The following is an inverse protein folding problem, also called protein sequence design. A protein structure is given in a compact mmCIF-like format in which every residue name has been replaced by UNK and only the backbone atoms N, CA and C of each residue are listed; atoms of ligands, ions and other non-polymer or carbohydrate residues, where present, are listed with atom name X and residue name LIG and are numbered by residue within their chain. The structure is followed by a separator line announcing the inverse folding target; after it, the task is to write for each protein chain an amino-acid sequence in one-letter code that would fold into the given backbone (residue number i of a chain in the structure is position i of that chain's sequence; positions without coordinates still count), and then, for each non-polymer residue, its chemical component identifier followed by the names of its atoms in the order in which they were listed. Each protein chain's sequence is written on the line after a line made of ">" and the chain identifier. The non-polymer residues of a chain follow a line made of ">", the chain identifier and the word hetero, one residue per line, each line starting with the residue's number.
data_IF_518369147566
#
_entry.id   IF_518369147566
#
_cell.length_a   1.000
_cell.length_b   1.000
_cell.length_c   1.000
_cell.angle_alpha   90.00
_cell.angle_beta   90.00
_cell.angle_gamma   90.00
#
_symmetry.space_group_name_H-M   'P 1'
#
loop_
_entity.id
_entity.type
_entity.pdbx_description
1 polymer ?
#
# COMPACT_ATOMS: atom_id res chain seq x y z
N UNK A 1 71.46 -8.85 -52.99
CA UNK A 1 71.18 -9.11 -51.24
C UNK A 1 69.95 -8.85 -50.66
N UNK A 2 69.40 -9.28 -50.21
CA UNK A 2 67.53 -9.57 -50.15
C UNK A 2 67.05 -8.60 -48.78
N UNK A 3 66.34 -7.84 -49.50
CA UNK A 3 65.71 -6.91 -49.01
C UNK A 3 64.36 -7.31 -48.44
N UNK A 4 64.28 -7.28 -47.20
CA UNK A 4 63.31 -7.59 -46.14
C UNK A 4 62.04 -6.73 -45.79
N UNK A 5 61.01 -6.29 -46.75
CA UNK A 5 59.65 -5.69 -45.82
C UNK A 5 59.10 -6.13 -44.92
N UNK A 6 59.19 -5.99 -43.68
CA UNK A 6 58.64 -6.34 -42.43
C UNK A 6 57.36 -5.32 -42.39
N UNK A 7 56.22 -6.11 -42.61
CA UNK A 7 54.79 -5.11 -42.45
C UNK A 7 54.42 -5.34 -41.38
N UNK A 8 54.35 -4.78 -40.79
CA UNK A 8 54.01 -4.38 -39.26
C UNK A 8 52.35 -4.14 -38.57
N UNK A 9 51.73 -5.32 -38.51
CA UNK A 9 50.62 -5.51 -38.34
C UNK A 9 50.22 -4.74 -36.84
N UNK A 10 49.70 -3.29 -36.55
CA UNK A 10 49.22 -3.23 -35.08
C UNK A 10 47.77 -3.49 -35.25
N UNK A 11 47.23 -4.75 -34.40
CA UNK A 11 46.78 -5.15 -33.37
C UNK A 11 45.76 -3.74 -32.44
N UNK A 12 44.83 -3.19 -32.98
CA UNK A 12 44.26 -2.53 -32.18
C UNK A 12 43.10 -3.43 -30.92
N UNK A 13 43.51 -3.87 -29.42
CA UNK A 13 42.55 -4.19 -29.21
C UNK A 13 41.89 -3.11 -29.01
N UNK A 14 40.50 -3.02 -28.86
CA UNK A 14 39.59 -2.27 -28.16
C UNK A 14 39.15 -2.58 -27.17
N UNK A 15 39.80 -2.85 -26.14
CA UNK A 15 38.88 -2.95 -24.77
C UNK A 15 37.71 -2.01 -24.61
N UNK A 16 36.39 -2.72 -24.76
CA UNK A 16 35.19 -2.64 -24.58
C UNK A 16 35.10 -3.08 -23.37
N UNK A 17 35.40 -2.13 -21.88
CA UNK A 17 34.43 -1.84 -21.22
C UNK A 17 33.04 -1.72 -21.42
N UNK A 18 32.24 -3.26 -21.39
CA UNK A 18 30.83 -3.11 -21.57
C UNK A 18 30.53 -3.22 -19.89
N UNK A 19 29.95 -1.82 -19.43
CA UNK A 19 29.08 -1.42 -18.46
C UNK A 19 28.23 -2.13 -18.27
N UNK A 20 27.69 -3.15 -18.24
CA UNK A 20 26.73 -4.25 -17.66
C UNK A 20 26.08 -2.99 -16.56
N UNK A 21 25.29 -1.65 -17.29
CA UNK A 21 24.01 -1.70 -16.45
C UNK A 21 22.90 -2.86 -16.05
N UNK A 22 23.33 -3.14 -15.08
CA UNK A 22 21.93 -3.65 -14.34
C UNK A 22 21.15 -3.42 -14.53
N UNK A 23 20.05 -3.83 -15.11
CA UNK A 23 18.64 -3.04 -15.70
C UNK A 23 18.22 -2.43 -14.31
N UNK A 24 17.86 -1.40 -14.58
CA UNK A 24 16.73 -0.74 -13.78
C UNK A 24 15.51 -1.26 -13.92
N UNK A 25 15.96 -2.46 -12.91
CA UNK A 25 14.05 -2.50 -12.84
C UNK A 25 13.24 -1.09 -12.34
N UNK A 26 12.17 -0.39 -13.69
CA UNK A 26 11.63 0.29 -13.07
C UNK A 26 10.59 -0.09 -12.19
N UNK A 27 10.58 0.18 -11.12
CA UNK A 27 9.89 -0.61 -10.01
C UNK A 27 8.87 0.77 -10.41
N UNK A 28 7.50 0.15 -11.00
CA UNK A 28 6.53 0.66 -11.24
C UNK A 28 5.52 1.54 -9.89
N UNK A 29 5.95 2.83 -10.01
CA UNK A 29 5.62 3.29 -8.50
C UNK A 29 4.20 3.56 -8.93
N UNK A 30 3.65 2.80 -8.02
CA UNK A 30 1.79 2.73 -7.53
C UNK A 30 1.75 4.71 -7.58
N UNK A 31 0.83 4.88 -7.89
CA UNK A 31 0.27 6.26 -7.93
C UNK A 31 -0.86 6.39 -6.69
N UNK A 32 -0.39 7.87 -5.48
CA UNK A 32 -1.45 7.61 -4.97
C UNK A 32 -1.33 6.64 -3.50
N UNK A 33 0.10 5.68 -3.65
CA UNK A 33 0.15 4.95 -2.60
C UNK A 33 0.49 5.49 -1.14
N UNK A 34 -0.50 5.59 -0.20
CA UNK A 34 0.00 5.82 1.22
C UNK A 34 1.23 5.13 2.08
N UNK A 35 1.45 4.21 1.90
CA UNK A 35 2.60 3.88 2.57
C UNK A 35 4.07 3.23 1.82
N UNK A 36 5.29 3.98 1.73
CA UNK A 36 6.24 4.05 1.40
C UNK A 36 7.23 2.39 1.81
N UNK A 37 7.47 2.08 1.09
CA UNK A 37 8.47 0.46 1.88
C UNK A 37 9.18 1.25 2.65
N UNK A 38 9.46 0.36 3.83
CA UNK A 38 9.83 -0.14 5.30
C UNK A 38 9.34 0.83 6.17
N UNK A 39 7.81 1.17 5.68
CA UNK A 39 6.98 1.96 6.90
C UNK A 39 5.92 0.56 7.33
N UNK A 40 5.87 0.87 8.74
CA UNK A 40 5.46 0.44 9.39
C UNK A 40 4.30 1.11 10.14
N UNK A 41 3.00 0.97 10.23
CA UNK A 41 2.23 1.38 10.79
C UNK A 41 1.14 0.90 11.85
N UNK A 42 0.47 0.62 12.80
CA UNK A 42 -0.68 -0.03 14.24
C UNK A 42 -1.24 0.99 14.26
N UNK A 43 -2.89 0.03 14.30
CA UNK A 43 -3.52 0.70 14.82
C UNK A 43 -4.15 -0.16 16.10
N UNK A 44 -4.98 1.03 16.66
CA UNK A 44 -5.98 0.56 17.89
C UNK A 44 -7.19 0.80 18.18
N UNK A 45 -8.74 -0.20 18.07
CA UNK A 45 -9.87 0.72 18.35
C UNK A 45 -10.40 -0.47 19.09
N UNK A 46 -10.98 -0.23 20.06
CA UNK A 46 -11.86 -1.19 21.17
C UNK A 46 -11.29 -2.57 20.94
N UNK A 47 -10.23 -2.37 21.62
CA UNK A 47 -9.09 -3.68 21.74
C UNK A 47 -9.24 -4.48 20.40
N UNK A 48 -9.33 -4.04 19.08
CA UNK A 48 -8.89 -4.61 17.82
C UNK A 48 -7.79 -4.30 17.35
N UNK A 49 -6.68 -4.76 16.96
CA UNK A 49 -5.15 -4.26 16.68
C UNK A 49 -4.94 -4.48 15.60
N UNK A 50 -4.94 -4.04 14.52
CA UNK A 50 -4.10 -3.77 13.25
C UNK A 50 -2.50 -3.26 13.10
N UNK A 51 -1.66 -3.99 12.36
CA UNK A 51 -0.36 -3.46 12.30
C UNK A 51 0.10 -3.89 10.83
N UNK A 52 -0.03 -3.01 9.37
CA UNK A 52 0.65 -3.38 8.29
C UNK A 52 2.22 -2.70 8.18
N UNK A 53 3.03 -3.65 7.62
CA UNK A 53 4.38 -3.13 7.02
C UNK A 53 4.14 -3.07 5.05
N UNK A 54 5.02 -1.92 4.85
CA UNK A 54 4.75 -2.13 3.36
C UNK A 54 6.33 -2.40 2.86
N UNK A 55 6.09 -3.76 2.23
CA UNK A 55 6.96 -4.32 1.65
C UNK A 55 7.54 -3.40 -0.05
N UNK A 56 8.90 -4.29 -0.13
CA UNK A 56 8.68 -4.20 -2.01
C UNK A 56 7.80 -4.81 -2.50
N UNK A 57 7.75 -4.07 -4.00
CA UNK A 57 6.58 -4.38 -4.89
C UNK A 57 4.81 -4.51 -4.35
N UNK A 58 4.68 -3.76 -3.43
CA UNK A 58 3.31 -3.35 -3.09
C UNK A 58 3.09 -4.18 -2.40
N UNK A 59 4.13 -5.08 -1.84
CA UNK A 59 3.54 -5.67 -0.66
C UNK A 59 2.80 -5.42 0.72
N UNK A 60 2.24 -6.19 1.22
CA UNK A 60 1.48 -5.07 2.32
C UNK A 60 1.49 -6.60 3.55
N UNK A 61 2.11 -6.53 4.62
CA UNK A 61 2.35 -7.64 5.59
C UNK A 61 1.46 -7.15 6.68
N UNK A 62 0.34 -7.60 6.76
CA UNK A 62 -1.38 -7.63 7.38
C UNK A 62 -0.64 -8.07 9.22
N UNK A 63 -0.97 -7.67 10.28
CA UNK A 63 -1.25 -8.72 11.55
C UNK A 63 -2.52 -8.06 12.06
N UNK A 64 -3.49 -8.98 12.51
CA UNK A 64 -4.83 -8.98 12.94
C UNK A 64 -4.80 -10.47 13.69
N UNK A 65 -5.33 -10.03 15.11
CA UNK A 65 -5.51 -10.49 15.84
C UNK A 65 -4.63 -11.85 16.55
N UNK A 66 -2.93 -11.35 16.39
CA UNK A 66 -2.43 -12.50 16.60
C UNK A 66 -1.77 -13.33 15.19
N UNK A 67 -2.53 -12.94 14.17
CA UNK A 67 -2.59 -13.66 12.89
C UNK A 67 -1.36 -12.97 11.36
N UNK A 68 -0.79 -13.29 10.72
CA UNK A 68 0.36 -12.38 9.80
C UNK A 68 0.37 -12.92 8.86
N UNK A 69 -0.23 -12.22 7.60
CA UNK A 69 0.20 -12.38 6.22
C UNK A 69 0.18 -11.41 5.39
N UNK A 70 1.25 -12.08 4.22
CA UNK A 70 1.20 -11.29 3.06
C UNK A 70 0.79 -10.99 2.13
N UNK A 71 0.64 -9.93 1.48
CA UNK A 71 -0.46 -9.94 -0.13
C UNK A 71 0.46 -8.63 -1.02
N UNK A 72 0.62 -8.84 -2.26
CA UNK A 72 1.08 -8.13 -3.12
C UNK A 72 -0.17 -7.21 -3.61
N UNK A 73 -0.22 -5.76 -3.58
CA UNK A 73 -1.66 -5.19 -4.02
C UNK A 73 -1.20 -4.30 -5.34
N UNK A 74 -2.17 -4.88 -6.10
CA UNK A 74 -1.76 -4.15 -8.02
C UNK A 74 -2.50 -2.55 -7.38
N UNK A 75 -1.45 -1.86 -8.51
CA UNK A 75 -2.21 -0.88 -8.45
C UNK A 75 -3.44 -0.98 -10.00
N UNK A 76 -4.37 0.27 -9.57
CA UNK A 76 -5.06 0.59 -10.33
C UNK A 76 -4.98 1.52 -11.64
N UNK A 77 -5.36 0.99 -12.76
CA UNK A 77 -5.31 1.46 -14.01
C UNK A 77 -5.76 2.66 -14.32
N UNK A 78 -7.29 2.73 -13.33
CA UNK A 78 -8.05 4.03 -13.76
C UNK A 78 -8.72 4.27 -12.58
N UNK A 79 -9.31 5.87 -12.25
CA UNK A 79 -9.58 5.95 -11.20
C UNK A 79 -10.93 5.24 -10.59
N UNK A 80 -11.49 5.15 -9.87
CA UNK A 80 -12.66 4.54 -9.36
C UNK A 80 -12.84 4.95 -7.97
N UNK A 81 -14.32 5.72 -8.15
CA UNK A 81 -15.04 6.41 -7.20
C UNK A 81 -14.02 7.24 -6.47
N UNK A 82 -12.87 8.17 -7.65
CA UNK A 82 -12.11 9.05 -7.48
C UNK A 82 -11.04 8.42 -7.18
N UNK A 83 -10.61 7.29 -6.51
CA UNK A 83 -9.49 6.41 -6.07
C UNK A 83 -8.28 5.88 -6.95
N UNK A 84 -6.99 6.21 -7.14
CA UNK A 84 -5.77 5.33 -8.20
C UNK A 84 -5.74 4.48 -7.07
N UNK A 85 -4.44 4.70 -6.28
CA UNK A 85 -4.20 3.84 -5.59
C UNK A 85 -3.60 2.53 -5.79
N UNK A 86 -4.05 1.42 -4.77
CA UNK A 86 -3.76 0.01 -4.76
C UNK A 86 -4.74 -0.48 -4.33
N UNK A 87 -5.14 -1.70 -4.92
CA UNK A 87 -6.18 -2.51 -4.24
C UNK A 87 -5.77 -3.90 -4.53
N UNK A 88 -6.36 -4.81 -3.61
CA UNK A 88 -6.39 -6.69 -3.63
C UNK A 88 -6.51 -6.94 -4.71
N UNK A 89 -5.67 -7.67 -5.54
CA UNK A 89 -6.04 -8.57 -6.52
C UNK A 89 -7.04 -9.01 -6.76
N UNK A 90 -8.01 -8.81 -7.92
CA UNK A 90 -9.70 -9.72 -7.99
C UNK A 90 -9.49 -11.22 -7.64
N UNK A 91 -8.80 -12.02 -7.85
CA UNK A 91 -8.60 -13.36 -7.40
C UNK A 91 -6.87 -13.26 -6.75
N UNK A 92 -7.35 -12.85 -5.53
CA UNK A 92 -6.34 -13.29 -4.10
C UNK A 92 -6.11 -14.71 -4.30
N UNK A 93 -5.26 -15.25 -4.84
CA UNK A 93 -5.12 -16.69 -4.88
C UNK A 93 -5.44 -17.55 -3.52
N UNK A 94 -4.50 -18.37 -2.91
CA UNK A 94 -4.93 -19.05 -1.70
C UNK A 94 -3.80 -18.22 -0.59
N UNK A 95 -3.80 -17.20 -0.56
CA UNK A 95 -3.13 -16.10 0.16
C UNK A 95 -3.58 -16.79 1.53
N UNK A 96 -4.77 -16.78 2.02
CA UNK A 96 -5.39 -17.10 3.31
C UNK A 96 -5.95 -18.90 3.05
N UNK A 97 -5.10 -19.81 3.01
CA UNK A 97 -5.32 -21.28 3.14
C UNK A 97 -5.18 -22.05 4.65
N UNK A 98 -5.08 -21.15 5.19
CA UNK A 98 -5.16 -21.62 6.82
C UNK A 98 -6.47 -21.86 7.41
N UNK A 99 -7.05 -22.58 7.99
CA UNK A 99 -8.36 -22.83 8.81
C UNK A 99 -8.72 -22.19 9.55
N UNK A 100 -7.86 -21.46 10.05
CA UNK A 100 -8.10 -20.76 11.64
C UNK A 100 -8.35 -19.28 11.76
N UNK A 101 -9.11 -18.39 10.65
CA UNK A 101 -9.38 -17.26 10.91
C UNK A 101 -10.22 -16.39 9.61
N UNK A 102 -9.17 -15.28 9.28
CA UNK A 102 -9.45 -14.81 7.71
C UNK A 102 -8.92 -15.45 6.67
N UNK A 103 -9.86 -15.91 5.86
CA UNK A 103 -10.03 -16.39 4.33
C UNK A 103 -9.80 -15.84 3.56
N UNK A 104 -10.24 -14.62 3.43
CA UNK A 104 -10.18 -13.65 2.53
C UNK A 104 -9.79 -11.87 2.36
N UNK A 105 -9.04 -11.23 1.82
CA UNK A 105 -8.92 -9.91 2.44
C UNK A 105 -9.37 -8.95 1.00
N UNK A 106 -9.87 -7.96 1.10
CA UNK A 106 -10.55 -6.86 0.54
C UNK A 106 -9.53 -5.59 0.71
N UNK A 107 -8.57 -5.24 0.14
CA UNK A 107 -7.44 -4.04 0.90
C UNK A 107 -7.87 -3.24 -0.31
N UNK A 108 -7.78 -1.54 0.33
CA UNK A 108 -7.36 -0.88 -0.36
C UNK A 108 -6.69 0.23 -0.27
N UNK A 109 -5.61 0.89 -0.90
CA UNK A 109 -4.79 1.90 -0.35
C UNK A 109 -4.86 2.96 -1.30
N UNK A 110 -5.29 3.96 -0.59
CA UNK A 110 -5.02 5.21 -1.91
C UNK A 110 -4.93 6.68 -1.21
N UNK A 111 -4.84 7.85 -2.03
CA UNK A 111 -5.33 8.99 -1.16
C UNK A 111 -6.80 9.82 -1.57
N UNK A 112 -6.96 10.09 -0.93
CA UNK A 112 -8.89 10.67 -0.80
C UNK A 112 -8.26 12.46 -0.69
N UNK A 113 -9.39 13.12 -1.76
CA UNK A 113 -9.21 14.44 -1.82
C UNK A 113 -10.53 15.09 -1.62
N UNK A 114 -10.51 16.38 -0.64
CA UNK A 114 -11.37 17.05 -0.15
C UNK A 114 -10.93 18.33 -0.54
N UNK A 115 -11.57 19.56 -0.74
CA UNK A 115 -11.91 21.03 -1.08
C UNK A 115 -11.90 21.45 0.42
N UNK A 116 -12.38 21.05 1.41
CA UNK A 116 -12.44 21.54 2.70
C UNK A 116 -12.47 20.74 4.07
N UNK A 117 -12.21 20.84 5.18
CA UNK A 117 -12.34 20.26 6.55
C UNK A 117 -13.51 20.23 6.35
N UNK A 118 -14.54 20.76 6.38
CA UNK A 118 -16.10 20.35 6.38
C UNK A 118 -16.77 19.36 5.76
N UNK A 119 -16.02 18.98 4.59
CA UNK A 119 -16.56 18.13 3.47
C UNK A 119 -15.57 16.88 3.96
N UNK A 120 -14.31 16.88 4.71
CA UNK A 120 -14.11 16.00 5.49
C UNK A 120 -14.80 15.32 6.77
N UNK A 121 -15.09 16.52 7.44
CA UNK A 121 -16.46 16.40 8.72
C UNK A 121 -17.71 15.67 8.01
N UNK A 122 -18.44 16.27 7.41
CA UNK A 122 -19.27 15.72 6.40
C UNK A 122 -18.91 14.03 6.21
N UNK A 123 -18.42 13.71 5.29
CA UNK A 123 -17.97 12.40 4.92
C UNK A 123 -17.44 11.19 5.89
N UNK A 124 -16.90 11.76 7.56
CA UNK A 124 -16.34 10.77 8.16
C UNK A 124 -17.39 10.73 9.35
N UNK A 125 -18.03 11.69 10.02
CA UNK A 125 -18.67 12.02 11.11
C UNK A 125 -20.12 12.11 10.16
N UNK A 126 -20.71 11.47 9.23
CA UNK A 126 -22.17 11.24 8.83
C UNK A 126 -22.73 10.18 9.63
N UNK A 127 -23.82 10.37 10.75
CA UNK A 127 -24.02 9.27 11.46
C UNK A 127 -24.66 8.44 11.18
N UNK A 128 -25.15 8.77 9.55
CA UNK A 128 -25.91 7.55 8.33
C UNK A 128 -24.77 6.42 7.78
N UNK A 129 -23.20 6.90 7.95
CA UNK A 129 -22.50 6.47 7.43
C UNK A 129 -21.71 5.20 8.79
N UNK A 130 -22.32 4.96 10.00
CA UNK A 130 -21.88 4.29 11.40
C UNK A 130 -22.47 3.09 10.94
N UNK A 131 -23.29 2.59 10.17
CA UNK A 131 -23.74 1.65 10.34
C UNK A 131 -22.52 0.56 9.32
N UNK A 132 -21.51 0.71 8.74
CA UNK A 132 -20.07 -0.15 8.30
C UNK A 132 -20.26 -1.15 9.84
N UNK A 133 -20.17 -1.41 10.98
CA UNK A 133 -20.07 -1.46 11.86
C UNK A 133 -18.25 -2.11 12.26
N UNK A 134 -17.20 -2.13 11.56
CA UNK A 134 -16.16 -1.60 11.87
C UNK A 134 -15.48 -0.48 12.52
N UNK A 135 -13.98 -0.54 12.32
CA UNK A 135 -13.08 0.10 13.18
C UNK A 135 -12.90 0.99 12.34
N UNK A 136 -12.13 2.53 12.89
CA UNK A 136 -12.13 3.40 12.11
C UNK A 136 -11.24 4.47 13.08
N UNK A 137 -10.19 5.05 13.01
CA UNK A 137 -8.97 5.52 13.78
C UNK A 137 -8.66 6.51 12.51
N UNK A 138 -7.95 7.97 12.83
CA UNK A 138 -7.53 8.81 12.00
C UNK A 138 -6.46 9.69 12.82
N UNK A 139 -5.56 10.05 12.57
CA UNK A 139 -4.65 11.47 13.27
C UNK A 139 -5.06 12.21 12.27
N UNK A 140 -3.85 13.49 13.05
CA UNK A 140 -4.60 15.09 12.78
C UNK A 140 -3.94 15.03 11.42
N UNK A 141 -2.97 14.66 10.73
CA UNK A 141 -2.49 14.33 9.16
C UNK A 141 -3.29 13.75 8.41
N UNK A 142 -4.47 13.20 8.96
CA UNK A 142 -5.34 12.75 7.48
C UNK A 142 -4.63 10.95 7.29
N UNK A 143 -4.24 10.53 8.08
CA UNK A 143 -3.84 8.78 7.83
C UNK A 143 -5.08 8.67 8.38
N UNK A 144 -5.58 7.92 7.62
CA UNK A 144 -7.04 7.39 7.89
C UNK A 144 -6.70 5.51 8.00
N UNK A 145 -7.15 4.40 9.06
CA UNK A 145 -7.19 3.45 8.82
C UNK A 145 -8.83 2.86 9.28
N UNK A 146 -9.22 1.90 8.38
CA UNK A 146 -10.39 1.42 8.68
C UNK A 146 -10.22 -0.30 8.28
N UNK A 147 -10.83 -0.84 9.47
CA UNK A 147 -10.86 -2.44 9.09
C UNK A 147 -12.13 -2.80 10.02
N UNK A 148 -12.95 -4.09 9.21
CA UNK A 148 -13.79 -5.07 9.57
C UNK A 148 -13.22 -6.76 9.63
N UNK A 149 -13.52 -7.13 10.33
CA UNK A 149 -13.53 -8.79 10.19
C UNK A 149 -14.47 -8.96 10.42
N UNK A 150 -15.45 -9.72 9.04
CA UNK A 150 -16.74 -10.22 8.90
C UNK A 150 -16.41 -11.68 9.17
N UNK A 151 -17.14 -12.48 10.14
CA UNK A 151 -17.35 -14.04 9.96
C UNK A 151 -17.98 -14.28 9.22
N UNK A 152 -18.36 -14.92 8.12
CA UNK A 152 -19.14 -15.87 7.38
C UNK A 152 -19.58 -17.44 7.83
N UNK A 153 -18.35 -17.96 8.03
CA UNK A 153 -18.98 -19.54 9.08
C UNK A 153 -18.03 -19.46 9.87
N UNK A 154 -18.25 -21.03 10.57
CA UNK A 154 -16.70 -21.15 12.08
C UNK A 154 -15.72 -21.03 11.10
N UNK A 155 -15.10 -21.17 10.07
CA UNK A 155 -13.86 -21.65 9.44
C UNK A 155 -13.62 -20.44 8.55
N UNK A 156 -14.40 -19.31 8.31
CA UNK A 156 -14.68 -18.26 7.43
C UNK A 156 -14.30 -17.14 7.51
N UNK A 157 -13.77 -16.38 7.49
CA UNK A 157 -13.72 -14.51 7.30
C UNK A 157 -12.84 -13.98 6.60
N UNK A 158 -13.90 -12.63 6.46
CA UNK A 158 -13.18 -11.78 5.55
C UNK A 158 -13.01 -10.49 6.33
N UNK A 159 -11.45 -10.30 6.06
CA UNK A 159 -11.26 -8.74 6.54
C UNK A 159 -11.36 -7.34 5.47
N UNK A 160 -11.92 -6.70 5.51
CA UNK A 160 -12.18 -5.55 4.95
C UNK A 160 -11.19 -4.40 5.72
N UNK A 161 -10.14 -4.20 4.79
CA UNK A 161 -8.82 -3.03 5.08
C UNK A 161 -8.87 -2.04 4.01
N UNK A 162 -8.98 -0.87 4.61
CA UNK A 162 -8.69 0.55 3.77
C UNK A 162 -8.13 1.71 4.39
N UNK A 163 -6.70 1.69 3.90
CA UNK A 163 -5.23 2.63 4.14
C UNK A 163 -5.97 3.84 3.29
N UNK A 164 -5.76 5.37 4.06
CA UNK A 164 -6.30 6.54 3.03
C UNK A 164 -5.41 7.47 3.96
N UNK A 165 -5.29 8.41 3.08
CA UNK A 165 -4.17 9.51 3.00
C UNK A 165 -5.27 10.18 2.93
N UNK A 166 -6.37 11.35 3.42
CA UNK A 166 -6.69 12.71 3.54
C UNK A 166 -6.33 13.46 3.19
N UNK A 167 -6.46 14.01 1.72
CA UNK A 167 -5.93 16.01 1.45
C UNK A 167 -6.81 16.58 1.84
N UNK A 168 -6.44 18.12 2.08
CA UNK A 168 -7.27 18.90 1.71
C UNK A 168 -6.56 19.29 1.00
N UNK A 169 -7.50 20.33 -0.41
CA UNK A 169 -6.62 20.98 -1.58
C UNK A 169 -5.37 20.65 -1.85
N UNK A 170 -5.23 19.24 -1.81
CA UNK A 170 -4.12 18.77 -2.20
C UNK A 170 -3.16 18.65 -0.84
N UNK A 171 -3.42 19.54 0.34
CA UNK A 171 -2.09 19.19 1.26
C UNK A 171 -2.79 18.31 2.38
N UNK A 172 -1.41 17.61 3.06
CA UNK A 172 -1.94 17.18 4.33
C UNK A 172 -2.93 17.94 5.17
N UNK A 173 -3.69 17.51 5.93
CA UNK A 173 -4.21 18.55 7.46
C UNK A 173 -3.14 18.75 7.98
N UNK A 174 -3.62 19.58 9.40
CA UNK A 174 -2.74 19.92 10.40
C UNK A 174 -3.84 19.19 11.61
N UNK A 175 -4.68 19.00 11.17
CA UNK A 175 -5.87 18.69 12.42
C UNK A 175 -7.00 18.48 11.65
N UNK A 176 -7.64 17.20 12.42
CA UNK A 176 -9.02 16.51 11.48
C UNK A 176 -9.97 16.79 12.97
N UNK A 177 -11.22 17.26 13.14
CA UNK A 177 -11.98 16.74 13.85
C UNK A 177 -12.25 15.22 14.43
N UNK A 178 -12.40 15.01 15.60
CA UNK A 178 -12.62 13.40 15.90
C UNK A 178 -11.03 12.67 15.68
N UNK A 179 -9.93 13.33 15.29
CA UNK A 179 -8.68 12.28 14.86
C UNK A 179 -8.30 12.30 16.30
N UNK A 180 -7.83 11.00 16.67
CA UNK A 180 -6.57 10.65 17.74
C UNK A 180 -5.46 10.14 17.13
N UNK A 181 -4.21 10.81 17.45
CA UNK A 181 -3.12 10.49 17.06
C UNK A 181 -2.32 9.45 17.89
N UNK A 182 -3.08 8.78 19.17
CA UNK A 182 -2.19 7.95 19.91
C UNK A 182 -2.82 6.80 19.59
N UNK A 183 -4.21 6.55 18.80
CA UNK A 183 -4.73 5.68 18.08
C UNK A 183 -3.91 4.72 16.66
N UNK A 184 -2.97 5.72 16.35
CA UNK A 184 -1.72 5.53 15.38
C UNK A 184 -0.84 5.80 15.37
N UNK A 185 0.51 4.34 15.60
CA UNK A 185 1.73 4.49 15.67
C UNK A 185 2.81 4.00 14.53
#
# INVERSE_FOLDING_TARGET
>A
MRTIIISSWIALLLNGCVSLDSGSTSSFVAQETVLSQGIKICAEDKGSNICIVAGKNNERTISLDGKTQSINLVAREKRWHGKLGLLSPGHPGDLWKDDDGVTMATIQESQIHYKSIEAVEKSLLNPFKKEWGGHIVYNDEGLLLQWKKTQMSERQSILDLSIFQILINGEKPKKLTGSNNSQIW
#
